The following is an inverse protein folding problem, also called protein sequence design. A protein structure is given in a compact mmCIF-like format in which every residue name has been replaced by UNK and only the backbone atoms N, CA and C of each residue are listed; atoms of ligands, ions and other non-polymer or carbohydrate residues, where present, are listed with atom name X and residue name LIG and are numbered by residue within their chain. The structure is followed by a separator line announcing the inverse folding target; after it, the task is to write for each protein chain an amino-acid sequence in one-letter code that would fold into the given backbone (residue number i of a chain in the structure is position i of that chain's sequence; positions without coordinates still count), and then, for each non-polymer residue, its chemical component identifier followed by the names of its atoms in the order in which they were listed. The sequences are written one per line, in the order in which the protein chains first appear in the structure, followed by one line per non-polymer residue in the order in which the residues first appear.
data_IF_162624720043
#
_entry.id   IF_162624720043
#
_cell.length_a   1.000
_cell.length_b   1.000
_cell.length_c   1.000
_cell.angle_alpha   90.00
_cell.angle_beta   90.00
_cell.angle_gamma   90.00
#
_symmetry.space_group_name_H-M   'P 1'
#
loop_
_entity.id
_entity.type
_entity.pdbx_description
1 polymer ?
#
# COMPACT_ATOMS: atom_id res chain seq x y z
N UNK A 1 -19.25 -8.68 -5.96
CA UNK A 1 -19.49 -7.62 -5.49
C UNK A 1 -19.59 -7.77 -4.29
N UNK A 2 -20.83 -8.86 -3.83
CA UNK A 2 -21.31 -9.09 -2.36
C UNK A 2 -20.94 -9.72 -1.19
N UNK A 3 -19.81 -10.29 -1.87
CA UNK A 3 -19.30 -11.36 -0.42
C UNK A 3 -17.84 -10.96 -0.17
N UNK A 4 -17.33 -9.83 -1.34
CA UNK A 4 -16.25 -9.09 -0.85
C UNK A 4 -16.71 -7.96 -0.33
N UNK A 5 -15.44 -7.41 0.58
CA UNK A 5 -15.89 -6.27 1.21
C UNK A 5 -15.47 -5.03 0.22
N UNK A 6 -15.25 -4.95 -1.02
CA UNK A 6 -14.40 -4.43 -1.90
C UNK A 6 -15.95 -3.28 -2.58
N UNK A 7 -15.35 -1.65 -2.01
CA UNK A 7 -16.54 -0.42 -2.68
C UNK A 7 -15.82 -0.72 -4.20
N UNK A 8 -16.58 0.02 -4.80
CA UNK A 8 -16.25 0.26 -6.15
C UNK A 8 -15.28 1.15 -6.88
N UNK A 9 -14.79 2.09 -5.68
CA UNK A 9 -13.19 2.24 -5.77
C UNK A 9 -12.25 1.22 -5.56
N UNK A 10 -12.57 0.12 -4.83
CA UNK A 10 -10.98 -0.82 -5.18
C UNK A 10 -11.17 -1.63 -6.49
N UNK A 11 -12.73 -1.90 -7.07
CA UNK A 11 -12.61 -2.45 -8.31
C UNK A 11 -12.07 -1.23 -9.62
N UNK A 12 -12.57 -0.43 -9.46
CA UNK A 12 -11.70 1.10 -10.42
C UNK A 12 -10.35 0.87 -10.29
N UNK A 13 -9.51 0.71 -9.39
CA UNK A 13 -8.23 0.86 -8.55
C UNK A 13 -7.97 -0.47 -9.40
N UNK A 14 -8.24 -1.56 -9.18
CA UNK A 14 -8.16 -3.21 -9.67
C UNK A 14 -7.93 -3.15 -11.02
N UNK A 15 -8.46 -2.36 -11.90
CA UNK A 15 -9.02 -2.67 -13.10
C UNK A 15 -8.27 -1.60 -13.64
N UNK A 16 -7.54 -0.36 -13.15
CA UNK A 16 -5.95 0.74 -13.70
C UNK A 16 -7.62 1.61 -14.44
N UNK A 17 -8.41 1.82 -13.74
CA UNK A 17 -9.66 2.86 -14.20
C UNK A 17 -9.40 4.36 -13.75
N UNK A 18 -8.88 5.39 -13.90
CA UNK A 18 -7.77 6.18 -13.50
C UNK A 18 -9.38 7.68 -13.31
N UNK A 19 -9.99 7.41 -14.99
CA UNK A 19 -10.85 8.22 -14.55
C UNK A 19 -12.05 8.28 -14.02
N UNK A 20 -12.38 6.84 -13.83
CA UNK A 20 -13.50 6.74 -12.88
C UNK A 20 -12.84 6.35 -10.94
N UNK A 21 -11.54 6.40 -11.26
CA UNK A 21 -11.46 6.79 -9.50
C UNK A 21 -11.65 8.13 -9.04
N UNK A 22 -11.27 9.32 -10.16
CA UNK A 22 -11.43 10.42 -9.86
C UNK A 22 -12.52 11.25 -9.96
N UNK A 23 -13.70 10.15 -10.78
CA UNK A 23 -14.98 10.51 -10.52
C UNK A 23 -15.54 10.44 -9.47
N UNK A 24 -15.14 9.05 -8.82
CA UNK A 24 -15.88 8.46 -7.83
C UNK A 24 -15.78 8.85 -6.15
N UNK A 25 -13.96 9.52 -6.65
CA UNK A 25 -13.40 10.38 -4.92
C UNK A 25 -14.24 12.39 -5.34
N UNK A 26 -13.65 12.86 -6.42
CA UNK A 26 -15.25 13.78 -6.90
C UNK A 26 -15.87 13.97 -6.51
N UNK A 27 -16.85 13.21 -7.12
CA UNK A 27 -18.30 13.76 -7.44
C UNK A 27 -19.05 12.63 -6.47
N UNK A 28 -18.77 11.64 -6.00
CA UNK A 28 -19.68 10.69 -5.36
C UNK A 28 -18.67 10.65 -3.62
N UNK A 29 -17.61 11.39 -3.27
CA UNK A 29 -17.26 11.28 -1.96
C UNK A 29 -16.55 9.79 -1.62
N UNK A 30 -16.40 9.06 -2.57
CA UNK A 30 -15.85 7.93 -2.14
C UNK A 30 -14.06 7.86 -1.41
N UNK A 31 -14.35 7.65 -0.20
CA UNK A 31 -13.29 7.78 0.48
C UNK A 31 -11.90 6.80 -0.20
N UNK A 32 -10.83 7.82 -0.34
CA UNK A 32 -9.55 6.85 -0.46
C UNK A 32 -8.48 6.44 0.16
N UNK A 33 -9.03 6.26 1.64
CA UNK A 33 -8.34 6.07 2.60
C UNK A 33 -9.08 4.81 2.69
N UNK A 34 -10.29 4.57 2.78
CA UNK A 34 -10.66 2.76 3.10
C UNK A 34 -10.43 1.68 2.52
N UNK A 35 -9.52 0.94 3.49
CA UNK A 35 -9.00 -0.40 2.91
C UNK A 35 -10.41 -1.30 2.44
N UNK A 36 -9.60 -2.26 1.55
CA UNK A 36 -9.98 -3.88 1.63
C UNK A 36 -10.17 -4.23 2.63
N UNK A 37 -11.41 -4.57 3.45
CA UNK A 37 -11.36 -5.60 4.83
C UNK A 37 -11.40 -6.85 4.29
N UNK A 38 -10.42 -7.65 4.77
CA UNK A 38 -10.55 -9.23 4.66
C UNK A 38 -10.97 -9.61 6.17
N UNK A 39 -12.35 -10.48 5.79
CA UNK A 39 -12.53 -11.07 7.37
C UNK A 39 -12.50 -12.38 7.46
N UNK A 40 -12.77 -13.15 8.32
CA UNK A 40 -13.18 -14.77 8.93
C UNK A 40 -14.35 -15.07 8.18
N UNK A 41 -14.55 -16.02 7.16
CA UNK A 41 -15.72 -16.55 7.03
C UNK A 41 -16.74 -17.34 7.88
N UNK A 42 -15.84 -17.84 9.20
CA UNK A 42 -16.17 -18.32 10.44
C UNK A 42 -17.27 -17.52 11.26
N UNK A 43 -16.15 -16.18 11.42
CA UNK A 43 -16.77 -15.49 12.87
C UNK A 43 -16.92 -14.19 11.98
N UNK A 44 -16.54 -13.28 11.19
CA UNK A 44 -16.33 -12.30 10.91
C UNK A 44 -15.69 -11.27 11.20
N UNK A 45 -14.78 -11.83 12.36
CA UNK A 45 -13.65 -10.99 12.76
C UNK A 45 -12.29 -10.48 11.38
N UNK A 46 -12.02 -9.07 11.71
CA UNK A 46 -10.72 -8.40 10.71
C UNK A 46 -9.72 -9.13 10.95
N UNK A 47 -9.18 -10.12 9.94
CA UNK A 47 -7.90 -10.33 9.40
C UNK A 47 -7.07 -9.92 8.75
N UNK A 48 -7.41 -9.08 7.96
CA UNK A 48 -6.60 -8.12 6.94
C UNK A 48 -6.94 -7.51 6.84
N UNK A 49 -6.06 -6.11 5.89
CA UNK A 49 -6.76 -5.37 5.39
C UNK A 49 -5.51 -5.12 4.24
N UNK A 50 -6.23 -4.63 3.00
CA UNK A 50 -5.28 -4.27 1.49
C UNK A 50 -5.15 -2.47 1.31
N UNK A 51 -4.64 -1.47 1.33
CA UNK A 51 -4.51 -0.07 1.26
C UNK A 51 -4.75 0.23 -0.04
N UNK A 52 -5.62 0.81 -0.38
CA UNK A 52 -5.76 1.71 -1.91
C UNK A 52 -4.33 1.58 -2.77
N UNK A 53 -3.49 2.39 -1.68
CA UNK A 53 -2.09 2.37 -2.52
C UNK A 53 -1.07 1.34 -2.38
N UNK A 54 -1.63 0.21 -2.07
CA UNK A 54 -0.94 -1.46 -1.90
C UNK A 54 -2.02 -2.22 -3.78
N UNK A 55 -2.91 -1.77 -3.98
CA UNK A 55 -3.53 -2.64 -4.76
C UNK A 55 -3.42 -2.03 -6.05
N UNK A 56 -2.05 -1.03 -6.24
CA UNK A 56 -1.66 -0.22 -7.68
C UNK A 56 -0.75 -1.52 -8.24
N UNK A 57 -0.49 -2.87 -7.09
CA UNK A 57 0.44 -3.22 -7.13
C UNK A 57 0.16 -4.44 -7.76
N UNK A 58 -1.29 -4.57 -8.70
CA UNK A 58 -2.21 -5.85 -9.41
C UNK A 58 -1.73 -5.49 -10.87
N UNK A 59 -1.79 -3.63 -11.04
CA UNK A 59 -1.54 -3.62 -12.19
C UNK A 59 -0.37 -3.61 -13.23
N UNK A 60 -0.36 -3.73 -14.49
CA UNK A 60 0.97 -3.15 -15.24
C UNK A 60 1.59 -1.89 -14.62
N UNK A 61 2.68 -1.89 -14.59
CA UNK A 61 3.99 -1.03 -14.37
C UNK A 61 3.35 0.51 -14.57
N UNK A 62 3.03 1.08 -15.93
CA UNK A 62 2.47 2.22 -16.33
C UNK A 62 1.69 2.79 -16.11
N UNK A 63 0.37 1.75 -15.71
CA UNK A 63 -0.88 1.86 -14.66
C UNK A 63 -0.36 2.20 -13.70
N UNK A 64 0.21 1.54 -12.74
CA UNK A 64 0.42 1.21 -11.45
C UNK A 64 1.05 3.08 -11.20
N UNK A 65 2.18 3.47 -11.70
CA UNK A 65 1.90 4.80 -12.00
C UNK A 65 1.22 5.39 -12.01
N UNK A 66 1.03 5.77 -12.55
CA UNK A 66 -0.33 6.49 -13.22
C UNK A 66 -1.80 6.90 -12.45
N UNK A 67 -1.91 5.92 -11.91
CA UNK A 67 -3.10 5.31 -10.68
C UNK A 67 -2.58 5.72 -9.30
N UNK A 68 -1.47 5.14 -8.84
CA UNK A 68 -0.88 5.93 -7.65
C UNK A 68 -0.32 7.05 -7.47
N UNK A 69 0.12 8.05 -8.40
CA UNK A 69 -0.34 9.04 -8.81
C UNK A 69 -1.36 10.17 -8.37
N UNK A 70 -2.59 9.61 -9.07
CA UNK A 70 -3.68 10.02 -9.03
C UNK A 70 -4.13 9.74 -7.10
N UNK A 71 -4.14 8.66 -7.29
CA UNK A 71 -4.30 7.96 -5.31
C UNK A 71 -4.14 9.05 -4.91
N UNK A 72 -2.69 9.50 -4.54
CA UNK A 72 -1.39 10.50 -3.53
C UNK A 72 -2.25 11.39 -3.79
N UNK A 73 -2.76 12.43 -5.02
CA UNK A 73 -2.81 13.29 -5.33
C UNK A 73 -4.66 13.75 -4.58
N UNK A 74 -5.52 12.61 -4.82
CA UNK A 74 -6.36 12.62 -4.12
C UNK A 74 -6.60 12.42 -2.61
N UNK A 75 -5.20 12.67 -2.14
CA UNK A 75 -4.88 12.37 -0.24
C UNK A 75 -5.11 11.11 0.19
N UNK A 76 -4.37 10.07 -0.91
CA UNK A 76 -4.17 9.16 -0.25
C UNK A 76 -2.69 9.24 0.44
N UNK A 77 -2.24 8.34 1.52
CA UNK A 77 -1.29 8.63 2.55
C UNK A 77 0.00 6.80 2.47
N UNK A 78 1.27 7.29 2.12
CA UNK A 78 2.44 6.38 2.58
C UNK A 78 2.14 6.08 3.98
N UNK A 79 2.08 6.33 5.02
CA UNK A 79 1.86 6.05 6.20
C UNK A 79 0.91 5.48 6.39
N UNK A 80 -0.35 5.28 5.79
CA UNK A 80 -1.38 4.41 6.30
C UNK A 80 -0.76 2.75 6.70
N UNK A 81 -0.84 2.29 7.29
CA UNK A 81 -0.43 0.90 7.97
C UNK A 81 -1.65 -0.39 7.61
N UNK A 82 -1.71 -1.44 7.33
CA UNK A 82 -2.42 -2.49 7.71
C UNK A 82 -2.45 -2.90 8.80
N UNK A 83 -3.42 -4.05 8.65
CA UNK A 83 -3.47 -4.77 10.19
C UNK A 83 -2.33 -5.27 10.68
N UNK A 84 -1.38 -6.00 10.04
CA UNK A 84 0.38 -6.24 10.20
C UNK A 84 1.20 -5.19 10.40
N UNK A 85 0.95 -4.13 10.42
CA UNK A 85 1.42 -2.51 10.62
C UNK A 85 2.23 -2.28 9.47
N UNK A 86 2.03 -3.40 8.28
CA UNK A 86 2.94 -2.31 7.17
C UNK A 86 2.29 -1.57 6.35
N UNK A 87 3.06 -0.47 5.89
CA UNK A 87 3.10 0.37 5.10
C UNK A 87 2.70 0.08 3.50
N UNK A 88 2.28 0.59 2.77
CA UNK A 88 2.23 0.77 1.25
C UNK A 88 4.27 0.36 1.01
N UNK A 89 4.88 0.82 1.76
CA UNK A 89 6.40 0.65 1.89
C UNK A 89 6.83 -0.21 1.70
N UNK A 90 6.26 -1.09 2.80
CA UNK A 90 7.19 -2.14 2.98
C UNK A 90 6.76 -3.38 1.77
N UNK A 91 5.65 -2.93 1.34
CA UNK A 91 5.12 -4.48 -0.16
C UNK A 91 5.74 -3.64 -1.37
N UNK A 92 6.04 -1.99 -1.25
CA UNK A 92 6.81 -1.81 -2.97
C UNK A 92 8.25 -2.25 -2.88
N UNK A 93 8.61 -1.84 -1.69
CA UNK A 93 9.98 -2.70 -1.13
C UNK A 93 10.25 -4.17 -1.73
N UNK A 94 9.19 -4.96 -1.86
CA UNK A 94 9.23 -6.75 -1.50
C UNK A 94 8.75 -6.61 -3.59
N UNK A 95 8.66 -5.53 -4.04
CA UNK A 95 7.94 -5.75 -5.21
C UNK A 95 9.12 -4.88 -6.17
N UNK A 96 9.45 -5.62 -7.90
CA UNK A 96 9.63 -4.84 -9.10
C UNK A 96 9.76 -3.18 -8.95
N UNK A 97 8.58 -2.94 -8.55
CA UNK A 97 8.16 -1.85 -8.56
C UNK A 97 8.86 -0.34 -8.07
N UNK A 98 9.97 -0.56 -8.35
CA UNK A 98 10.93 0.57 -7.79
C UNK A 98 10.23 2.00 -8.54
N UNK A 99 9.74 2.43 -8.96
CA UNK A 99 9.14 3.13 -9.44
C UNK A 99 8.32 3.96 -8.98
N UNK A 100 7.60 3.17 -8.20
CA UNK A 100 6.35 3.81 -7.43
C UNK A 100 7.06 4.51 -6.18
N UNK A 101 8.29 4.06 -5.61
CA UNK A 101 9.21 4.72 -5.05
C UNK A 101 8.86 6.81 -5.03
N UNK A 102 9.99 6.62 -6.48
CA UNK A 102 10.14 8.03 -6.72
C UNK A 102 8.48 8.58 -7.31
N UNK A 103 7.57 8.41 -7.81
CA UNK A 103 6.36 8.65 -7.21
C UNK A 103 5.77 9.20 -6.42
N UNK A 104 6.02 8.17 -4.78
CA UNK A 104 5.47 8.61 -3.63
C UNK A 104 6.60 9.60 -3.51
N UNK A 105 8.03 10.16 -3.43
CA UNK A 105 8.62 10.74 -3.17
C UNK A 105 8.13 12.42 -3.93
N UNK A 106 7.78 12.30 -5.06
CA UNK A 106 7.57 13.33 -5.46
C UNK A 106 6.06 13.87 -5.42
N UNK A 107 5.12 12.99 -5.11
CA UNK A 107 3.48 13.43 -4.60
C UNK A 107 3.21 13.08 -3.00
N UNK A 108 3.81 12.67 -2.13
CA UNK A 108 3.85 12.39 -1.04
C UNK A 108 5.01 12.24 -0.14
N UNK A 109 6.76 13.17 -0.51
CA UNK A 109 7.50 13.41 -0.20
C UNK A 109 7.95 13.60 1.66
N UNK A 110 6.96 14.54 2.22
CA UNK A 110 7.20 14.69 3.68
C UNK A 110 6.86 13.02 4.41
N UNK A 111 5.32 12.51 3.74
CA UNK A 111 4.76 11.36 4.47
C UNK A 111 5.81 10.31 4.33
N UNK A 112 5.90 9.73 3.24
CA UNK A 112 6.82 9.00 2.72
C UNK A 112 8.41 9.19 3.97
N UNK A 113 8.89 9.89 3.93
CA UNK A 113 9.66 10.39 4.14
C UNK A 113 9.84 9.77 6.04
N UNK A 114 8.37 9.59 6.57
CA UNK A 114 7.90 9.36 7.73
C UNK A 114 7.36 7.93 7.64
N UNK A 115 7.33 7.21 6.51
CA UNK A 115 6.70 6.09 6.58
C UNK A 115 8.48 5.03 6.16
N UNK A 116 9.32 5.50 5.79
CA UNK A 116 11.02 4.74 5.61
C UNK A 116 10.74 4.37 7.24
N UNK A 117 11.27 4.95 8.07
CA UNK A 117 11.90 4.43 9.13
C UNK A 117 10.79 3.62 10.17
N UNK A 118 9.47 4.08 9.31
CA UNK A 118 8.27 2.78 10.19
C UNK A 118 9.16 1.35 10.45
N UNK A 119 8.52 0.76 11.79
CA UNK A 119 9.20 -0.27 11.83
C UNK A 119 7.90 -1.13 12.48
N UNK A 120 7.92 -2.45 11.39
CA UNK A 120 6.93 -3.61 11.69
C UNK A 120 8.06 -4.91 12.70
N UNK A 121 7.23 -4.87 13.92
CA UNK A 121 7.58 -6.03 14.68
C UNK A 121 6.87 -7.30 14.57
N UNK A 122 7.50 -7.76 14.37
CA UNK A 122 6.82 -9.66 13.85
C UNK A 122 7.41 -10.27 15.61
N UNK A 123 6.70 -11.16 16.26
CA UNK A 123 6.84 -11.53 17.21
C UNK A 123 6.22 -12.96 17.31
N UNK A 124 6.76 -14.30 17.44
CA UNK A 124 6.27 -15.15 18.31
C UNK A 124 5.79 -15.15 20.19
N UNK A 125 4.82 -14.36 20.82
CA UNK A 125 4.88 -14.15 21.78
C UNK A 125 5.09 -15.60 22.84
N UNK A 126 5.30 -16.96 22.66
CA UNK A 126 5.89 -17.80 23.01
C UNK A 126 7.39 -18.28 23.05
N UNK A 127 8.12 -17.71 22.10
CA UNK A 127 9.54 -17.91 21.76
C UNK A 127 10.16 -16.99 22.62
N UNK A 128 9.65 -15.65 23.03
CA UNK A 128 10.38 -14.06 22.87
C UNK A 128 11.27 -13.84 22.14
N UNK A 129 11.24 -14.18 20.80
CA UNK A 129 12.04 -13.78 19.61
C UNK A 129 11.11 -12.68 18.39
N UNK A 130 11.63 -11.35 18.31
CA UNK A 130 11.31 -10.56 17.83
C UNK A 130 11.93 -10.27 16.81
N UNK A 131 11.19 -9.91 15.75
CA UNK A 131 12.12 -9.20 14.04
C UNK A 131 11.49 -8.00 13.89
N UNK A 132 12.14 -7.33 13.27
CA UNK A 132 11.75 -6.31 13.19
C UNK A 132 12.47 -5.62 11.73
N UNK A 133 11.11 -5.51 10.79
CA UNK A 133 11.27 -4.86 9.52
C UNK A 133 10.56 -3.71 9.54
N UNK A 134 11.88 -3.14 8.78
CA UNK A 134 11.72 -1.42 7.62
C UNK A 134 11.40 -2.26 6.34
N UNK A 135 11.00 -1.11 5.50
CA UNK A 135 10.93 -1.03 4.20
C UNK A 135 12.06 -1.29 3.78
N UNK A 136 13.63 -0.77 4.18
CA UNK A 136 14.62 -1.07 3.64
C UNK A 136 14.93 -2.42 3.97
N UNK A 137 14.77 -3.22 5.03
CA UNK A 137 15.23 -4.58 5.42
C UNK A 137 13.88 -5.12 4.56
N UNK A 138 12.94 -5.01 4.65
CA UNK A 138 12.33 -5.67 3.43
C UNK A 138 12.59 -5.39 2.22
N UNK A 139 13.16 -4.44 1.64
CA UNK A 139 13.87 -4.51 0.09
C UNK A 139 15.39 -5.24 0.21
N UNK A 140 16.01 -5.19 0.98
CA UNK A 140 16.92 -6.56 1.47
C UNK A 140 16.69 -8.08 1.49
N UNK A 141 15.46 -8.15 1.84
CA UNK A 141 14.88 -9.36 2.18
C UNK A 141 14.29 -10.19 0.73
N UNK A 142 13.83 -8.92 0.31
CA UNK A 142 13.59 -9.43 -1.29
C UNK A 142 14.66 -9.54 -2.58
N UNK A 143 16.11 -9.21 -1.94
CA UNK A 143 16.97 -9.05 -2.80
C UNK A 143 16.91 -7.68 -3.96
N UNK A 144 15.90 -6.91 -3.44
CA UNK A 144 15.76 -5.70 -4.39
C UNK A 144 16.68 -4.37 -4.36
N UNK A 145 17.42 -4.52 -5.26
CA UNK A 145 18.84 -4.07 -4.87
C UNK A 145 18.52 -2.02 -5.41
N UNK A 146 17.89 -2.21 -5.89
CA UNK A 146 17.51 -0.83 -6.98
C UNK A 146 15.98 0.26 -5.98
N UNK A 147 15.28 -1.09 -5.00
CA UNK A 147 14.40 -0.79 -4.44
C UNK A 147 15.24 0.07 -2.93
N UNK A 148 16.03 -0.82 -2.32
CA UNK A 148 17.16 -0.55 -1.60
C UNK A 148 17.83 0.89 -1.48
N UNK A 149 18.76 0.90 -2.73
CA UNK A 149 19.11 2.11 -3.02
C UNK A 149 18.25 3.76 -3.22
N UNK A 150 17.45 3.13 -3.25
CA UNK A 150 15.55 4.67 -3.61
C UNK A 150 15.38 4.79 -1.88
N UNK A 151 15.30 4.06 -1.28
CA UNK A 151 14.78 4.33 0.39
C UNK A 151 16.00 4.79 1.14
N UNK A 152 17.50 4.56 0.53
CA UNK A 152 18.62 5.77 1.61
C UNK A 152 18.69 6.96 0.89
N UNK A 153 17.85 7.61 -0.20
CA UNK A 153 17.79 8.58 -0.78
C UNK A 153 16.97 10.21 -0.61
#
# INVERSE_FOLDING_TARGET
AWDNLASPLHLAILHGHVETVKELVASFGADVLMPIKITSDYNREPRGAIMTLVLVLALPLEKAREMAKTLLKLGASSTQADMSYHTPLHYIAQSDYNELLDVFKEHDGPAMKRAITHLVAHGNGYLCVHTFVSAFVSALLAKNQVGATKLLE
#
